data_IF_199270821493
#
_entry.id   IF_199270821493
#
_cell.length_a   1.000
_cell.length_b   1.000
_cell.length_c   1.000
_cell.angle_alpha   90.00
_cell.angle_beta   90.00
_cell.angle_gamma   90.00
#
_symmetry.space_group_name_H-M   'P 1'
#
loop_
_entity.id
_entity.type
_entity.pdbx_description
1 polymer ?
#
# COMPACT_ATOMS: atom_id res chain seq x y z
N UNK A 1 -15.25 3.11 -8.40
CA UNK A 1 -14.93 3.34 -9.87
C UNK A 1 -13.71 4.79 -9.71
N UNK A 2 -12.51 4.32 -10.05
CA UNK A 2 -11.64 5.45 -9.76
C UNK A 2 -11.94 6.69 -10.53
N UNK A 3 -12.97 6.88 -11.19
CA UNK A 3 -13.17 8.10 -12.22
C UNK A 3 -14.21 8.81 -11.26
N UNK A 4 -14.75 8.39 -10.28
CA UNK A 4 -14.88 9.03 -9.27
C UNK A 4 -14.37 9.59 -8.45
N UNK A 5 -13.36 9.62 -7.74
CA UNK A 5 -11.96 10.15 -7.22
C UNK A 5 -11.57 11.18 -8.24
N UNK A 6 -11.36 11.52 -9.63
CA UNK A 6 -11.22 12.25 -10.33
C UNK A 6 -11.79 13.58 -10.33
N UNK A 7 -13.28 13.11 -9.86
CA UNK A 7 -14.85 14.72 -10.00
C UNK A 7 -14.91 15.73 -8.82
N UNK A 8 -13.58 15.51 -7.57
CA UNK A 8 -14.33 16.83 -6.89
C UNK A 8 -13.58 17.84 -7.74
N UNK A 9 -14.44 18.84 -8.29
CA UNK A 9 -13.96 20.14 -9.25
C UNK A 9 -13.24 21.15 -7.79
N UNK A 10 -12.11 21.61 -8.14
CA UNK A 10 -12.35 23.18 -7.22
C UNK A 10 -12.76 23.66 -6.34
N UNK A 11 -12.32 22.58 -4.96
CA UNK A 11 -11.93 23.71 -3.54
C UNK A 11 -10.77 24.52 -3.71
N UNK A 12 -10.71 25.69 -4.14
CA UNK A 12 -8.93 26.80 -4.32
C UNK A 12 -8.45 26.19 -2.98
N UNK A 13 -7.12 25.73 -3.76
CA UNK A 13 -6.43 25.18 -2.64
C UNK A 13 -5.80 23.69 -2.43
N UNK A 14 -6.05 22.88 -3.35
CA UNK A 14 -5.59 21.47 -3.75
C UNK A 14 -4.94 21.32 -4.67
N UNK A 15 -3.71 20.37 -4.20
CA UNK A 15 -3.28 20.16 -5.93
C UNK A 15 -3.66 18.96 -6.26
N UNK A 16 -3.68 18.88 -7.87
CA UNK A 16 -4.46 18.22 -8.58
C UNK A 16 -4.03 16.72 -8.40
N UNK A 17 -5.28 16.25 -8.25
CA UNK A 17 -5.26 14.40 -7.95
C UNK A 17 -4.69 13.83 -9.40
N UNK A 18 -3.83 13.25 -9.07
CA UNK A 18 -2.52 12.24 -9.98
C UNK A 18 -2.86 11.34 -9.33
N UNK A 19 -4.11 10.64 -10.46
CA UNK A 19 -3.94 8.73 -10.58
C UNK A 19 -2.64 7.87 -10.94
N UNK A 20 -2.55 6.72 -10.33
CA UNK A 20 -2.07 5.91 -10.76
C UNK A 20 -1.43 5.82 -12.01
N UNK A 21 -0.64 5.45 -12.46
CA UNK A 21 -0.37 5.16 -14.20
C UNK A 21 0.18 3.66 -13.97
N UNK A 22 0.31 2.83 -13.15
CA UNK A 22 0.99 1.26 -12.72
C UNK A 22 0.19 0.73 -12.06
N UNK A 23 -0.18 -1.00 -12.02
CA UNK A 23 -0.68 -1.33 -11.35
C UNK A 23 0.21 -2.39 -11.04
N UNK A 24 0.35 -2.69 -9.76
CA UNK A 24 0.59 -3.74 -9.00
C UNK A 24 -0.36 -5.01 -9.07
N UNK A 25 0.16 -6.01 -9.59
CA UNK A 25 -0.54 -7.25 -9.37
C UNK A 25 -0.27 -7.99 -8.30
N UNK A 26 0.18 -8.55 -7.80
CA UNK A 26 1.66 -9.11 -6.87
C UNK A 26 3.03 -9.12 -6.28
N UNK A 27 3.97 -8.44 -7.31
CA UNK A 27 5.00 -7.94 -7.26
C UNK A 27 6.04 -7.04 -8.51
N UNK A 28 6.24 -5.55 -8.03
CA UNK A 28 7.07 -5.31 -8.88
C UNK A 28 8.60 -4.72 -8.10
N UNK A 29 9.17 -4.62 -9.51
CA UNK A 29 10.51 -4.13 -8.95
C UNK A 29 10.99 -2.66 -9.35
N UNK A 30 11.35 -1.81 -9.27
CA UNK A 30 11.80 -0.58 -9.00
C UNK A 30 13.23 -0.57 -9.09
N UNK A 31 13.59 0.05 -10.14
CA UNK A 31 15.04 0.86 -9.75
C UNK A 31 15.10 2.27 -9.81
N UNK A 32 15.65 2.65 -8.59
CA UNK A 32 15.74 4.34 -8.11
C UNK A 32 16.73 4.22 -8.16
N UNK A 33 17.58 5.38 -8.47
CA UNK A 33 19.00 6.03 -7.91
C UNK A 33 19.84 4.84 -7.98
N UNK A 34 19.84 3.94 -8.72
CA UNK A 34 20.74 2.76 -8.30
C UNK A 34 20.23 1.99 -7.27
N UNK A 35 18.95 1.87 -6.86
CA UNK A 35 18.10 1.10 -5.65
C UNK A 35 17.11 0.49 -6.55
N UNK A 36 17.53 -1.11 -5.62
CA UNK A 36 16.53 -2.12 -5.87
C UNK A 36 15.01 -2.16 -5.18
N UNK A 37 14.28 -2.15 -4.86
CA UNK A 37 13.04 -1.50 -4.72
C UNK A 37 11.90 -2.69 -4.58
N UNK A 38 11.85 -3.28 -3.90
CA UNK A 38 10.65 -4.20 -4.12
C UNK A 38 8.90 -3.44 -3.77
N UNK A 39 7.90 -3.51 -4.41
CA UNK A 39 6.71 -3.32 -4.26
C UNK A 39 5.64 -3.91 -4.58
N UNK A 40 5.29 -4.93 -3.23
CA UNK A 40 4.54 -6.18 -2.90
C UNK A 40 2.94 -5.80 -2.96
N UNK A 41 2.24 -6.63 -3.29
CA UNK A 41 0.84 -6.96 -2.88
C UNK A 41 0.71 -8.29 -1.77
N UNK A 42 0.47 -8.16 -0.58
CA UNK A 42 0.92 -9.27 0.41
C UNK A 42 -0.54 -9.41 0.93
N UNK A 43 -1.53 -9.01 0.33
CA UNK A 43 -3.19 -9.31 0.17
C UNK A 43 -3.94 -8.06 1.24
N UNK A 44 -5.12 -8.13 0.82
CA UNK A 44 -5.90 -6.98 1.51
C UNK A 44 -5.67 -7.30 3.10
N UNK A 45 -5.66 -5.80 3.70
CA UNK A 45 -5.36 -5.23 4.85
C UNK A 45 -6.34 -4.10 5.56
N UNK A 46 -5.45 -2.48 5.65
CA UNK A 46 -6.27 -1.73 5.65
C UNK A 46 -7.60 -1.34 4.84
N UNK A 47 -7.22 -1.17 3.44
CA UNK A 47 -7.84 -1.54 2.53
C UNK A 47 -7.66 -2.41 1.31
N UNK A 48 -8.43 -2.39 0.20
CA UNK A 48 -8.23 -3.85 -0.43
C UNK A 48 -6.96 -3.40 -1.43
N UNK A 49 -6.29 -2.50 -1.56
CA UNK A 49 -5.45 -2.08 -2.36
C UNK A 49 -3.92 -1.81 -1.39
N UNK A 50 -3.60 -2.38 -0.40
CA UNK A 50 -2.74 -1.87 0.66
C UNK A 50 -1.42 -2.83 -0.18
N UNK A 51 -0.46 -1.70 -0.33
CA UNK A 51 0.84 -2.29 -1.01
C UNK A 51 1.99 -2.21 0.27
N UNK A 52 3.15 -2.83 0.07
CA UNK A 52 4.12 -2.84 0.95
C UNK A 52 5.51 -2.69 0.32
N UNK A 53 6.34 -2.13 0.38
CA UNK A 53 7.54 -1.46 0.11
C UNK A 53 9.13 -2.50 1.13
N UNK A 54 9.30 -3.27 0.19
CA UNK A 54 10.53 -4.12 0.62
C UNK A 54 12.30 -3.49 0.29
N UNK A 55 12.92 -3.15 1.01
CA UNK A 55 14.42 -2.79 0.68
C UNK A 55 15.07 -4.05 0.63
N UNK A 56 16.14 -4.53 -0.17
CA UNK A 56 16.45 -5.83 0.24
C UNK A 56 17.44 -5.69 0.65
N UNK A 57 18.50 -4.75 0.24
CA UNK A 57 19.55 -4.73 1.02
C UNK A 57 19.40 -4.34 2.26
N UNK A 58 18.99 -3.34 2.79
CA UNK A 58 18.78 -3.02 4.06
C UNK A 58 17.85 -3.91 5.02
N UNK A 59 17.09 -5.06 4.55
CA UNK A 59 16.19 -5.69 5.20
C UNK A 59 15.31 -4.87 5.58
N UNK A 60 14.60 -3.78 5.05
CA UNK A 60 13.70 -2.97 5.44
C UNK A 60 12.59 -2.90 5.13
N UNK A 61 11.26 -3.41 5.59
CA UNK A 61 9.79 -3.58 5.21
C UNK A 61 8.81 -2.34 5.35
N UNK A 62 7.96 -1.71 4.65
CA UNK A 62 7.66 -0.40 4.71
C UNK A 62 5.93 -0.74 4.42
N UNK A 63 5.32 -1.39 5.74
CA UNK A 63 4.03 -1.61 5.69
C UNK A 63 2.37 -0.70 6.25
N UNK A 64 2.79 0.74 6.13
CA UNK A 64 2.70 1.87 5.77
C UNK A 64 1.39 1.30 7.19
N UNK A 65 -0.18 1.85 6.45
CA UNK A 65 -1.16 1.01 8.11
C UNK A 65 -1.87 -0.22 7.87
N UNK A 66 -0.63 -1.03 7.06
CA UNK A 66 -1.18 -2.73 7.13
C UNK A 66 -0.82 -3.15 8.34
N UNK A 67 0.69 -2.48 9.42
CA UNK A 67 0.82 -2.63 10.93
C UNK A 67 0.65 -1.57 11.78
N UNK A 68 -0.07 -1.74 12.61
CA UNK A 68 0.16 -0.93 13.86
C UNK A 68 0.06 -1.70 15.41
N UNK A 69 1.03 -0.72 15.68
CA UNK A 69 1.90 -1.14 17.47
C UNK A 69 0.85 -0.57 18.16
N UNK A 70 -0.09 -1.09 18.95
CA UNK A 70 -0.15 -0.74 19.98
C UNK A 70 -1.67 -0.04 20.19
N UNK A 71 -2.03 0.24 18.69
CA UNK A 71 -3.13 0.82 18.05
C UNK A 71 -4.09 0.38 17.93
N UNK A 72 -5.75 0.34 17.80
CA UNK A 72 -6.53 0.12 16.89
C UNK A 72 -6.78 0.49 15.66
N UNK A 73 -6.41 -1.05 14.77
CA UNK A 73 -7.01 0.20 13.23
C UNK A 73 -8.41 -0.07 12.93
N UNK A 74 -7.94 1.32 12.26
CA UNK A 74 -9.83 2.05 11.50
C UNK A 74 -10.12 0.61 10.56
N UNK A 75 -11.33 0.63 10.98
CA UNK A 75 -11.98 -0.48 10.41
C UNK A 75 -12.89 -0.63 8.99
N UNK A 76 -13.03 1.16 9.03
CA UNK A 76 -14.05 1.22 7.84
C UNK A 76 -14.09 0.67 6.44
N UNK A 77 -12.63 0.26 5.88
CA UNK A 77 -12.14 -0.13 4.55
C UNK A 77 -11.67 -1.13 4.73
N UNK A 78 -11.43 -2.37 6.15
CA UNK A 78 -10.34 -3.39 6.04
C UNK A 78 -10.94 -4.49 5.85
N UNK A 79 -10.12 -5.52 5.90
CA UNK A 79 -10.37 -7.00 5.68
C UNK A 79 -9.88 -7.29 6.54
N UNK A 80 -10.22 -7.61 7.83
CA UNK A 80 -9.78 -8.34 9.25
C UNK A 80 -9.12 -9.49 8.79
N UNK A 81 -10.28 -10.52 8.36
CA UNK A 81 -9.75 -12.06 8.31
C UNK A 81 -8.60 -11.84 7.51
N UNK A 82 -8.25 -11.26 6.30
CA UNK A 82 -7.48 -11.43 5.12
C UNK A 82 -6.21 -11.02 5.75
N UNK A 83 -6.52 -9.62 6.28
CA UNK A 83 -5.22 -9.14 7.27
C UNK A 83 -4.75 -9.55 7.83
N UNK A 84 -4.66 -10.77 9.14
CA UNK A 84 -3.72 -11.70 9.64
C UNK A 84 -3.16 -12.32 8.38
N UNK A 85 -3.83 -12.88 7.29
CA UNK A 85 -2.67 -14.03 6.64
C UNK A 85 -1.71 -12.91 5.77
N UNK A 86 -1.77 -11.15 5.67
CA UNK A 86 -1.04 -10.43 5.60
C UNK A 86 -0.31 -10.43 6.18
N UNK A 87 -0.58 -10.31 7.00
CA UNK A 87 0.71 -9.79 8.10
C UNK A 87 1.77 -11.48 8.67
N UNK A 88 1.28 -12.63 8.55
CA UNK A 88 1.94 -14.04 8.68
C UNK A 88 2.88 -14.01 7.01
N UNK A 89 2.45 -13.24 5.59
CA UNK A 89 3.31 -13.16 4.39
C UNK A 89 3.82 -12.10 4.80
N UNK A 90 3.94 -11.07 5.27
CA UNK A 90 5.01 -10.08 6.03
C UNK A 90 6.07 -10.39 7.04
N UNK A 91 5.73 -11.16 7.90
CA UNK A 91 6.30 -12.05 9.11
C UNK A 91 7.53 -13.19 7.92
N UNK A 92 6.83 -13.24 6.78
CA UNK A 92 7.85 -14.68 6.16
C UNK A 92 9.24 -14.11 4.89
N UNK A 93 9.11 -12.77 5.08
CA UNK A 93 10.03 -11.56 3.91
C UNK A 93 11.46 -11.75 5.28
#
# INVERSE_FOLDING_TARGET
NLAALARRPDEEGHAPVVLPTQLVEDFEVLLLGGREIHVLFLGRAHTGGDLVVYLPAEKVLFMSEAYLHRVFPAMRSAYPTEWVAMIERAQAL
#
